data_IF_303457897309
#
_entry.id   IF_303457897309
#
_cell.length_a   1.000
_cell.length_b   1.000
_cell.length_c   1.000
_cell.angle_alpha   90.00
_cell.angle_beta   90.00
_cell.angle_gamma   90.00
#
_symmetry.space_group_name_H-M   'P 1'
#
loop_
_entity.id
_entity.type
_entity.pdbx_description
1 polymer ?
#
# COMPACT_ATOMS: atom_id res chain seq x y z
N UNK A 1 9.56 -11.24 14.73
CA UNK A 1 8.53 -11.13 13.92
C UNK A 1 8.86 -10.63 12.84
N UNK A 2 8.57 -11.45 12.09
CA UNK A 2 8.55 -10.43 10.11
C UNK A 2 7.25 -10.17 10.39
N UNK A 3 7.33 -8.58 9.10
CA UNK A 3 6.22 -8.24 9.33
C UNK A 3 5.72 -8.09 7.29
N UNK A 4 4.79 -8.53 6.70
CA UNK A 4 4.75 -9.00 5.83
C UNK A 4 3.54 -8.67 5.33
N UNK A 5 2.93 -8.07 4.02
CA UNK A 5 1.63 -7.74 3.52
C UNK A 5 0.99 -9.34 3.72
N UNK A 6 -0.52 -9.13 4.24
CA UNK A 6 -1.55 -10.07 4.24
C UNK A 6 -1.56 -11.09 3.05
N UNK A 7 -1.58 -11.95 2.95
CA UNK A 7 -2.19 -12.66 1.84
C UNK A 7 -3.26 -13.76 2.16
N UNK A 8 -4.04 -13.93 1.22
CA UNK A 8 -5.23 -14.76 1.42
C UNK A 8 -5.37 -15.97 1.97
N UNK A 9 -4.14 -16.81 2.25
CA UNK A 9 -3.86 -17.85 3.11
C UNK A 9 -3.99 -17.50 4.53
N UNK A 10 -3.49 -16.43 4.72
CA UNK A 10 -3.51 -16.14 6.06
C UNK A 10 -4.82 -15.91 6.82
N UNK A 11 -5.94 -15.49 5.91
CA UNK A 11 -7.45 -15.05 6.39
C UNK A 11 -7.85 -16.45 7.76
N UNK A 12 -8.04 -17.21 7.94
CA UNK A 12 -8.46 -17.87 8.54
C UNK A 12 -7.36 -17.65 10.09
N UNK A 13 -6.07 -17.41 9.68
CA UNK A 13 -5.53 -17.38 11.16
C UNK A 13 -5.45 -16.08 11.39
N UNK A 14 -5.77 -15.21 10.66
CA UNK A 14 -6.21 -13.37 11.56
C UNK A 14 -7.71 -13.92 11.94
N UNK A 15 -8.29 -14.23 11.41
CA UNK A 15 -9.77 -14.59 12.12
C UNK A 15 -9.86 -15.17 13.32
N UNK A 16 -8.74 -16.50 13.59
CA UNK A 16 -8.29 -16.97 15.02
C UNK A 16 -7.87 -15.96 15.82
N UNK A 17 -7.02 -14.98 15.16
CA UNK A 17 -6.52 -14.15 16.18
C UNK A 17 -6.77 -12.89 16.73
N UNK A 18 -8.06 -12.80 16.02
CA UNK A 18 -9.14 -11.52 16.36
C UNK A 18 -10.45 -12.29 17.37
N UNK A 19 -10.60 -13.76 17.28
CA UNK A 19 -11.68 -14.21 18.42
C UNK A 19 -10.81 -14.29 19.71
N UNK A 20 -9.48 -14.90 19.60
CA UNK A 20 -8.84 -14.80 20.74
C UNK A 20 -8.09 -13.34 21.64
N UNK A 21 -8.34 -12.39 20.59
CA UNK A 21 -8.07 -10.91 20.74
C UNK A 21 -9.10 -9.86 21.45
N UNK A 22 -9.99 -9.76 20.65
CA UNK A 22 -10.96 -8.83 20.50
C UNK A 22 -12.73 -9.55 20.40
N UNK A 23 -13.49 -8.83 21.02
CA UNK A 23 -14.93 -9.42 21.17
C UNK A 23 -15.60 -8.82 20.00
N UNK A 24 -14.95 -7.92 18.82
CA UNK A 24 -15.59 -7.04 17.65
C UNK A 24 -15.18 -8.79 16.71
N UNK A 25 -15.99 -9.01 16.43
CA UNK A 25 -15.68 -10.72 15.24
C UNK A 25 -16.51 -10.70 14.33
N UNK A 26 -15.80 -10.94 12.82
CA UNK A 26 -16.46 -11.18 11.54
C UNK A 26 -16.47 -12.30 11.49
N UNK A 27 -17.79 -12.28 9.94
CA UNK A 27 -17.59 -13.87 9.24
C UNK A 27 -16.31 -13.42 8.20
N UNK A 28 -15.81 -14.86 8.10
CA UNK A 28 -14.29 -15.07 6.96
C UNK A 28 -14.26 -14.41 5.91
N UNK A 29 -15.88 -14.26 5.27
CA UNK A 29 -16.17 -13.02 3.99
C UNK A 29 -15.96 -11.85 4.03
N UNK A 30 -15.95 -11.44 5.23
CA UNK A 30 -15.54 -9.93 5.44
C UNK A 30 -14.16 -9.35 5.70
N UNK A 31 -13.22 -10.51 6.05
CA UNK A 31 -11.96 -10.44 5.53
C UNK A 31 -11.69 -10.93 4.13
N UNK A 32 -12.38 -11.65 3.55
CA UNK A 32 -11.93 -11.68 2.34
C UNK A 32 -12.31 -10.44 1.12
N UNK A 33 -13.33 -9.48 1.39
CA UNK A 33 -13.43 -8.33 0.80
C UNK A 33 -12.77 -7.27 1.27
N UNK A 34 -12.09 -7.16 2.85
CA UNK A 34 -10.75 -6.48 2.25
C UNK A 34 -9.46 -7.15 1.85
N UNK A 35 -9.56 -8.33 1.93
CA UNK A 35 -8.17 -8.64 0.85
C UNK A 35 -8.44 -8.32 -0.21
N UNK A 36 -9.71 -8.65 -0.70
CA UNK A 36 -9.63 -8.05 -2.44
C UNK A 36 -9.84 -7.02 -2.56
N UNK A 37 -10.83 -6.24 -2.48
CA UNK A 37 -10.68 -4.75 -2.29
C UNK A 37 -9.35 -3.77 -2.21
N UNK A 38 -8.87 -4.07 -1.32
CA UNK A 38 -7.79 -3.35 -0.95
C UNK A 38 -6.22 -4.09 -0.61
N UNK A 39 -6.21 -4.93 -1.39
CA UNK A 39 -4.83 -5.90 -1.32
C UNK A 39 -3.44 -5.32 -0.51
N UNK A 40 -3.65 -4.44 -0.88
CA UNK A 40 -2.13 -3.72 -0.33
C UNK A 40 -2.28 -2.73 1.26
N UNK A 41 -3.45 -2.77 1.79
CA UNK A 41 -3.28 -2.30 2.38
C UNK A 41 -3.43 -2.85 3.92
N UNK A 42 -3.35 -4.14 4.05
CA UNK A 42 -3.58 -5.30 5.43
C UNK A 42 -2.13 -6.10 5.31
N UNK A 43 -1.82 -5.60 7.15
CA UNK A 43 -0.27 -6.21 6.71
C UNK A 43 -0.25 -7.49 7.97
N UNK A 44 0.50 -8.32 8.12
CA UNK A 44 0.46 -9.06 9.36
C UNK A 44 1.83 -9.60 9.79
N UNK A 45 2.17 -10.03 11.38
CA UNK A 45 3.15 -9.91 11.46
C UNK A 45 3.16 -11.50 11.89
N UNK A 46 4.02 -12.16 11.60
CA UNK A 46 4.49 -13.88 11.62
C UNK A 46 5.70 -14.02 12.56
N UNK A 47 5.34 -15.06 13.29
CA UNK A 47 6.45 -15.55 14.34
C UNK A 47 7.36 -16.66 12.84
N UNK A 48 8.51 -15.78 12.11
CA UNK A 48 9.43 -17.06 11.36
C UNK A 48 10.19 -18.53 11.86
N UNK A 49 10.41 -17.76 13.44
CA UNK A 49 11.24 -18.81 14.35
C UNK A 49 10.67 -19.88 14.84
N UNK A 50 9.25 -20.28 15.03
CA UNK A 50 8.84 -21.48 14.85
C UNK A 50 8.81 -22.17 14.51
N UNK A 51 9.25 -23.55 15.06
CA UNK A 51 9.65 -24.56 14.03
C UNK A 51 7.93 -25.32 13.87
N UNK A 52 8.19 -25.49 12.48
CA UNK A 52 6.85 -26.21 11.76
C UNK A 52 6.75 -27.50 12.18
N UNK A 53 5.37 -27.85 12.60
CA UNK A 53 4.93 -28.97 13.16
C UNK A 53 4.24 -30.29 11.67
N UNK A 54 4.75 -29.81 10.70
CA UNK A 54 4.19 -30.55 9.34
C UNK A 54 4.55 -29.93 8.08
N UNK A 55 4.42 -29.96 6.58
CA UNK A 55 3.84 -29.62 5.41
C UNK A 55 3.28 -28.99 5.38
N UNK A 56 2.22 -29.00 5.84
CA UNK A 56 0.91 -27.91 5.60
C UNK A 56 0.60 -27.24 6.40
N UNK A 57 1.91 -27.18 7.64
CA UNK A 57 1.77 -26.39 8.52
C UNK A 57 1.69 -24.65 8.22
N UNK A 58 0.05 -23.63 8.67
CA UNK A 58 0.26 -22.71 8.40
C UNK A 58 1.72 -21.18 9.04
N UNK A 59 1.79 -20.40 8.81
CA UNK A 59 2.84 -19.45 9.16
C UNK A 59 1.70 -18.66 10.65
N UNK A 60 2.61 -18.85 11.14
CA UNK A 60 2.16 -18.48 12.67
C UNK A 60 2.09 -16.63 12.70
N UNK A 61 0.78 -16.53 12.63
CA UNK A 61 0.30 -15.23 12.66
C UNK A 61 0.32 -14.25 14.26
N UNK A 62 1.11 -13.53 14.62
CA UNK A 62 1.02 -12.90 16.08
C UNK A 62 0.37 -12.03 16.31
N UNK A 63 0.12 -11.11 15.09
CA UNK A 63 -0.64 -10.08 14.78
C UNK A 63 -0.68 -9.79 13.84
N UNK A 64 -1.97 -8.53 13.37
CA UNK A 64 -2.57 -7.78 12.31
C UNK A 64 -2.91 -6.79 12.33
N UNK A 65 -3.14 -6.19 11.05
CA UNK A 65 -4.12 -5.05 10.90
C UNK A 65 -4.65 -5.46 9.26
N UNK A 66 -5.84 -5.40 9.98
CA UNK A 66 -6.91 -5.04 8.22
C UNK A 66 -7.94 -3.43 8.76
N UNK A 67 -7.34 -3.30 7.28
CA UNK A 67 -7.49 -1.98 6.71
C UNK A 67 -8.30 -2.19 5.08
N UNK A 68 -9.70 -0.54 5.29
CA UNK A 68 -9.79 -0.24 4.08
C UNK A 68 -9.60 0.87 3.62
N UNK A 69 -10.22 1.43 2.63
CA UNK A 69 -10.27 2.61 1.69
C UNK A 69 -12.06 2.71 2.60
N UNK A 70 -12.18 4.04 2.56
CA UNK A 70 -13.59 4.57 2.91
C UNK A 70 -14.37 4.64 1.74
N UNK A 71 -15.12 3.81 0.87
CA UNK A 71 -15.90 3.85 -0.26
C UNK A 71 -16.65 5.10 -0.40
N UNK A 72 -17.49 5.48 0.48
CA UNK A 72 -18.74 6.50 0.69
C UNK A 72 -18.08 7.70 1.45
N UNK A 73 -16.77 8.49 1.33
CA UNK A 73 -16.35 9.54 2.24
C UNK A 73 -17.51 10.39 2.04
N UNK A 74 -18.27 11.24 3.28
CA UNK A 74 -19.19 12.11 3.56
C UNK A 74 -18.32 13.73 3.14
N UNK A 75 -17.80 13.69 3.45
CA UNK A 75 -16.78 15.01 3.01
C UNK A 75 -16.27 14.89 1.67
N UNK A 76 -16.03 13.82 0.69
CA UNK A 76 -15.60 14.05 -0.58
C UNK A 76 -14.30 13.57 -0.73
N UNK A 77 -13.74 13.05 0.75
CA UNK A 77 -12.33 13.12 0.65
C UNK A 77 -11.93 11.73 0.93
N UNK A 78 -10.69 11.35 -0.19
CA UNK A 78 -10.53 9.96 -0.10
C UNK A 78 -9.81 9.78 1.38
N UNK A 79 -10.14 8.83 2.41
CA UNK A 79 -8.97 8.58 3.64
C UNK A 79 -9.39 6.85 3.55
N UNK A 80 -8.31 6.58 4.51
CA UNK A 80 -8.26 5.29 5.37
C UNK A 80 -9.25 4.92 6.33
N UNK A 81 -9.37 3.77 6.60
CA UNK A 81 -10.21 3.23 7.79
C UNK A 81 -9.56 1.74 8.34
N UNK A 82 -9.31 1.90 9.82
CA UNK A 82 -8.42 0.89 10.42
C UNK A 82 -9.33 0.03 10.98
N UNK A 83 -10.23 -1.02 10.30
CA UNK A 83 -10.84 -1.81 10.70
C UNK A 83 -10.93 -2.87 11.95
N UNK A 84 -9.96 -3.35 11.84
CA UNK A 84 -9.03 -4.27 12.93
C UNK A 84 -7.72 -4.42 13.50
N UNK A 85 -7.51 -4.13 14.19
CA UNK A 85 -6.00 -4.38 14.61
C UNK A 85 -5.64 -5.26 15.72
N UNK A 86 -4.88 -6.11 16.21
CA UNK A 86 -4.37 -6.95 17.52
C UNK A 86 -3.41 -7.43 17.05
N UNK A 87 -2.93 -7.55 18.65
CA UNK A 87 -1.38 -8.19 18.47
C UNK A 87 -1.47 -9.12 20.04
N UNK A 88 -1.21 -10.62 19.43
CA UNK A 88 -1.79 -12.03 19.98
C UNK A 88 -0.91 -11.53 21.70
N UNK A 89 -1.53 -11.27 22.95
CA UNK A 89 -1.00 -11.15 24.24
C UNK A 89 0.44 -11.57 24.57
N UNK A 90 0.84 -12.76 24.39
CA UNK A 90 2.27 -13.24 24.25
C UNK A 90 3.54 -11.96 23.40
N UNK A 91 2.69 -11.29 22.52
CA UNK A 91 3.65 -10.80 21.70
C UNK A 91 3.78 -9.41 21.94
N UNK A 92 3.27 -8.49 22.66
CA UNK A 92 2.63 -7.25 23.02
C UNK A 92 4.04 -6.88 23.55
N UNK A 93 4.28 -5.47 23.23
CA UNK A 93 5.06 -4.45 23.82
C UNK A 93 5.82 -4.67 23.23
N UNK A 94 6.36 -5.41 21.94
CA UNK A 94 7.53 -5.60 21.28
C UNK A 94 7.42 -4.49 19.55
N UNK A 95 6.42 -3.74 19.81
CA UNK A 95 6.07 -2.70 18.70
C UNK A 95 5.91 -3.22 17.31
N UNK A 96 5.39 -4.29 17.44
CA UNK A 96 4.63 -4.90 16.24
C UNK A 96 3.39 -3.84 15.99
N UNK A 97 2.49 -3.37 16.61
CA UNK A 97 1.56 -2.91 16.06
C UNK A 97 1.59 -1.52 15.79
N UNK A 98 2.60 -1.03 16.19
CA UNK A 98 3.14 0.76 15.83
C UNK A 98 3.45 0.05 14.27
N UNK A 99 4.36 -0.92 13.82
CA UNK A 99 5.33 -0.87 13.01
C UNK A 99 3.91 -1.63 11.72
N UNK A 100 3.17 -2.18 12.09
CA UNK A 100 2.06 -2.58 11.42
C UNK A 100 0.92 -1.27 10.76
N UNK A 101 0.76 -0.84 11.37
CA UNK A 101 -0.10 0.43 11.50
C UNK A 101 0.40 1.41 10.51
N UNK A 102 2.39 1.76 10.93
CA UNK A 102 2.59 2.87 9.82
C UNK A 102 2.81 2.15 8.31
N UNK A 103 2.84 0.53 7.99
CA UNK A 103 2.85 0.05 7.38
C UNK A 103 1.79 0.14 6.25
N UNK A 104 0.99 0.07 6.79
CA UNK A 104 -1.20 0.15 6.33
C UNK A 104 -1.29 2.21 6.03
N UNK A 105 -0.39 2.40 7.01
CA UNK A 105 -0.70 4.03 6.28
C UNK A 105 -0.03 4.45 5.20
N UNK A 106 1.34 4.42 5.21
CA UNK A 106 2.12 4.42 4.05
C UNK A 106 1.71 3.40 2.53
N UNK A 107 1.08 2.91 2.72
CA UNK A 107 0.61 1.94 1.33
C UNK A 107 -1.19 2.84 1.26
N UNK A 108 -1.71 3.32 2.21
CA UNK A 108 -3.07 3.81 2.07
C UNK A 108 -2.61 5.78 1.18
N UNK A 109 -1.58 6.24 1.51
CA UNK A 109 -0.85 7.38 0.94
C UNK A 109 -0.47 7.00 -0.20
N UNK A 110 0.28 5.94 -0.91
CA UNK A 110 0.92 6.00 -1.84
C UNK A 110 0.14 5.55 -3.12
N UNK A 111 -0.87 4.43 -3.06
CA UNK A 111 -1.61 3.46 -3.40
C UNK A 111 -3.13 4.55 -3.73
N UNK A 112 -3.53 5.09 -2.55
CA UNK A 112 -4.90 5.84 -2.85
C UNK A 112 -4.70 7.23 -2.44
N UNK A 113 -3.63 7.88 -2.47
CA UNK A 113 -3.42 9.54 -1.98
C UNK A 113 -4.73 9.41 -0.87
N UNK A 114 -4.41 8.74 0.46
CA UNK A 114 -5.42 8.98 1.58
C UNK A 114 -4.88 10.39 1.85
N UNK A 115 -5.86 11.14 2.60
CA UNK A 115 -5.61 12.60 3.22
C UNK A 115 -5.49 12.32 4.51
N UNK A 116 -6.40 11.60 5.12
CA UNK A 116 -6.02 10.88 6.66
C UNK A 116 -6.36 9.05 6.73
N UNK A 117 -6.40 8.71 7.93
CA UNK A 117 -6.96 7.65 8.15
C UNK A 117 -8.12 7.41 9.77
N UNK A 118 -9.05 6.99 10.00
CA UNK A 118 -9.89 6.97 10.68
C UNK A 118 -9.48 5.80 11.61
N UNK A 119 -10.31 5.69 13.04
CA UNK A 119 -10.31 4.35 13.34
C UNK A 119 -10.92 4.80 14.71
N UNK A 120 -11.43 3.84 15.34
CA UNK A 120 -12.55 3.75 16.33
C UNK A 120 -12.17 2.11 17.64
N UNK A 121 -11.56 3.26 18.89
CA UNK A 121 -11.28 2.83 19.79
C UNK A 121 -12.08 3.07 21.33
N UNK A 122 -12.16 1.89 22.73
CA UNK A 122 -12.53 1.71 23.30
C UNK A 122 -12.32 2.83 24.58
N UNK A 123 -13.02 3.53 24.77
CA UNK A 123 -12.36 4.69 26.03
C UNK A 123 -11.71 4.20 27.21
N UNK A 124 -12.26 2.61 27.61
CA UNK A 124 -11.55 1.98 28.39
C UNK A 124 -10.31 1.36 28.29
N UNK A 125 -9.78 1.44 26.81
CA UNK A 125 -8.80 0.37 26.53
C UNK A 125 -7.31 1.55 26.68
N UNK A 126 -6.69 1.53 27.70
CA UNK A 126 -5.40 2.45 27.39
C UNK A 126 -4.41 2.04 26.71
N UNK A 127 -4.27 0.66 26.76
CA UNK A 127 -3.08 0.41 25.38
C UNK A 127 -3.41 0.69 23.97
N UNK A 128 -4.17 0.73 23.82
CA UNK A 128 -4.88 0.93 22.12
C UNK A 128 -4.91 2.69 22.35
N UNK A 129 -5.37 3.16 23.30
CA UNK A 129 -5.42 5.11 23.16
C UNK A 129 -3.68 5.45 23.20
N UNK A 130 -2.84 4.96 24.16
CA UNK A 130 -1.29 4.94 23.91
C UNK A 130 -0.90 4.60 23.23
N UNK A 131 -0.90 3.63 22.35
CA UNK A 131 -0.70 3.89 20.74
C UNK A 131 -1.17 4.72 19.94
N UNK A 132 -2.13 4.65 19.77
CA UNK A 132 -2.46 6.16 18.45
C UNK A 132 -2.25 7.37 19.37
N UNK A 133 -2.44 7.63 19.82
CA UNK A 133 -2.48 9.55 19.88
C UNK A 133 -0.74 9.31 20.71
N UNK A 134 -0.22 8.97 21.61
CA UNK A 134 1.09 8.86 22.01
C UNK A 134 2.02 8.96 20.49
N UNK A 135 1.94 7.26 20.39
CA UNK A 135 3.24 6.82 19.62
C UNK A 135 2.83 7.15 18.06
N UNK A 136 1.56 7.34 17.54
CA UNK A 136 0.96 7.36 16.10
C UNK A 136 0.63 8.74 15.74
N UNK A 137 0.35 9.49 16.86
CA UNK A 137 -0.11 11.04 16.32
C UNK A 137 -1.52 11.62 16.34
N UNK A 138 -2.32 10.01 16.54
CA UNK A 138 -3.89 10.13 16.25
C UNK A 138 -4.35 11.49 17.44
N UNK A 139 -4.92 11.99 16.95
CA UNK A 139 -6.10 12.82 17.80
C UNK A 139 -7.66 12.43 17.76
N UNK A 140 -8.22 12.35 18.66
CA UNK A 140 -9.60 12.35 19.27
C UNK A 140 -10.44 13.28 18.52
N UNK A 141 -11.58 13.14 17.45
CA UNK A 141 -12.30 13.92 16.65
C UNK A 141 -13.69 14.00 17.22
N UNK A 142 -14.02 12.71 18.01
CA UNK A 142 -15.54 12.45 18.38
C UNK A 142 -15.80 11.78 19.16
N UNK A 143 -16.56 11.66 20.57
CA UNK A 143 -16.91 10.51 21.58
C UNK A 143 -18.16 9.93 20.65
N UNK A 144 -18.15 8.51 20.63
CA UNK A 144 -19.31 8.10 20.05
C UNK A 144 -20.27 7.38 21.20
N UNK A 145 -21.25 7.53 21.76
CA UNK A 145 -22.17 6.78 22.24
C UNK A 145 -22.86 5.87 22.16
N UNK A 146 -22.48 4.24 22.94
CA UNK A 146 -22.88 3.05 23.31
C UNK A 146 -22.49 2.64 21.48
N UNK A 147 -21.28 2.85 20.95
CA UNK A 147 -20.72 2.10 19.74
C UNK A 147 -21.09 0.34 19.91
N UNK A 148 -19.93 0.33 20.94
CA UNK A 148 -19.90 -1.41 20.97
C UNK A 148 -21.59 -1.67 21.32
N UNK A 149 -21.22 -3.03 21.05
CA UNK A 149 -22.40 -4.34 21.59
C UNK A 149 -22.76 -3.99 23.03
N UNK A 150 -21.68 -3.95 24.24
CA UNK A 150 -22.24 -4.33 25.20
C UNK A 150 -22.32 -2.97 26.15
N UNK A 151 -22.89 -1.77 25.55
CA UNK A 151 -22.78 -0.28 25.34
C UNK A 151 -21.88 0.68 25.88
N UNK A 152 -20.69 -0.08 25.69
CA UNK A 152 -19.16 0.97 25.71
C UNK A 152 -18.82 2.26 24.39
N UNK A 153 -18.94 3.41 24.89
CA UNK A 153 -18.63 4.62 24.21
C UNK A 153 -17.43 3.77 23.60
N UNK A 154 -16.72 4.98 22.22
CA UNK A 154 -16.02 4.80 21.29
C UNK A 154 -15.60 5.83 21.18
N UNK A 155 -13.92 5.95 21.28
CA UNK A 155 -13.50 7.60 20.49
C UNK A 155 -13.05 7.23 18.80
N UNK A 156 -13.59 7.78 18.02
CA UNK A 156 -13.67 8.22 16.90
C UNK A 156 -12.04 9.42 17.07
N UNK A 157 -11.16 8.86 16.04
CA UNK A 157 -10.21 9.05 16.20
C UNK A 157 -9.36 9.86 14.62
N UNK A 158 -8.55 10.00 14.52
CA UNK A 158 -8.03 10.72 12.93
C UNK A 158 -6.55 11.39 13.09
N UNK A 159 -6.04 10.89 12.05
CA UNK A 159 -4.78 10.33 11.93
C UNK A 159 -4.50 11.34 10.29
N UNK A 160 -3.77 12.93 10.12
CA UNK A 160 -3.40 13.44 8.79
C UNK A 160 -2.44 12.82 8.23
N UNK A 161 -2.12 12.99 7.16
CA UNK A 161 -1.48 11.87 6.44
C UNK A 161 -0.43 13.06 5.94
N UNK A 162 -0.61 14.71 5.79
CA UNK A 162 0.35 15.70 6.00
C UNK A 162 1.96 15.80 5.56
N UNK A 163 2.02 15.23 6.60
CA UNK A 163 3.49 14.95 7.01
C UNK A 163 4.22 13.27 6.38
N UNK A 164 3.47 12.56 6.04
CA UNK A 164 3.81 11.47 5.01
C UNK A 164 3.63 11.77 4.05
N UNK A 165 2.72 12.40 3.28
CA UNK A 165 2.63 12.75 2.22
C UNK A 165 4.07 13.79 1.67
N UNK A 166 4.38 14.47 2.44
CA UNK A 166 5.76 15.24 2.04
C UNK A 166 7.21 14.51 2.22
N UNK A 167 6.87 13.54 3.18
CA UNK A 167 8.32 12.74 3.16
C UNK A 167 8.13 12.02 1.87
N UNK A 168 7.02 11.71 1.07
CA UNK A 168 7.13 10.37 0.10
C UNK A 168 7.85 11.55 -1.26
N UNK A 169 6.71 12.76 -0.96
CA UNK A 169 7.58 13.54 -2.39
C UNK A 169 8.63 13.81 -2.16
N UNK A 170 9.34 14.22 -1.45
CA UNK A 170 10.42 14.65 -0.94
C UNK A 170 11.83 13.11 -1.55
N UNK A 171 10.99 12.03 -1.53
CA UNK A 171 11.68 10.69 -1.82
C UNK A 171 11.44 10.51 -2.96
N UNK A 172 10.40 10.71 -3.54
CA UNK A 172 10.21 10.98 -5.32
C UNK A 172 11.07 11.94 -6.05
N UNK A 173 11.21 13.04 -5.70
CA UNK A 173 12.13 14.15 -6.29
C UNK A 173 13.31 13.94 -5.90
N UNK A 174 14.02 13.60 -4.78
CA UNK A 174 15.54 12.91 -4.86
C UNK A 174 15.63 11.50 -6.00
N UNK A 175 14.56 10.56 -6.00
CA UNK A 175 15.09 9.71 -6.53
C UNK A 175 15.12 9.99 -7.85
N UNK A 176 14.42 10.57 -8.51
CA UNK A 176 13.94 11.36 -10.25
C UNK A 176 15.63 12.32 -9.76
N UNK A 177 15.79 13.41 -9.20
CA UNK A 177 17.21 14.01 -9.54
C UNK A 177 18.63 12.70 -9.64
N UNK A 178 18.15 11.55 -8.56
CA UNK A 178 19.41 10.56 -9.07
C UNK A 178 19.39 9.47 -10.26
N UNK A 179 18.34 9.74 -11.00
CA UNK A 179 17.73 8.57 -11.60
C UNK A 179 18.47 9.51 -13.17
N UNK A 180 18.21 11.13 -12.86
CA UNK A 180 18.52 11.96 -13.81
C UNK A 180 20.37 12.13 -13.93
N UNK A 181 20.69 12.60 -12.94
CA UNK A 181 22.02 12.59 -12.98
C UNK A 181 22.84 11.17 -13.14
N UNK A 182 22.49 9.55 -13.62
CA UNK A 182 22.74 8.79 -13.89
C UNK A 182 23.00 8.74 -15.50
N UNK A 183 21.89 9.02 -15.84
CA UNK A 183 21.61 9.52 -17.78
C UNK A 183 22.41 10.55 -17.79
N UNK A 184 22.37 11.33 -17.38
CA UNK A 184 23.44 12.53 -17.60
C UNK A 184 25.13 12.19 -17.73
N UNK A 185 25.36 11.16 -16.56
CA UNK A 185 26.74 10.56 -16.70
C UNK A 185 26.90 9.98 -17.79
N UNK A 186 26.03 9.33 -18.10
CA UNK A 186 26.50 8.18 -19.56
C UNK A 186 26.97 8.68 -20.65
N UNK A 187 26.92 10.09 -20.40
CA UNK A 187 27.16 10.75 -22.03
C UNK A 187 28.73 11.76 -21.79
N UNK A 188 29.51 11.36 -20.88
CA UNK A 188 30.76 11.70 -20.79
C UNK A 188 32.13 10.80 -20.68
N UNK A 189 31.72 9.31 -20.98
CA UNK A 189 32.94 8.73 -20.38
C UNK A 189 32.49 7.63 -22.29
N UNK A 190 33.65 7.64 -23.03
CA UNK A 190 33.65 5.96 -24.09
C UNK A 190 32.41 6.75 -25.57
N UNK A 191 33.03 6.77 -26.67
CA UNK A 191 34.49 5.92 -27.27
C UNK A 191 33.80 5.36 -28.33
N UNK A 192 33.77 5.55 -29.73
CA UNK A 192 33.13 4.83 -30.24
C UNK A 192 33.12 3.49 -30.27
N UNK A 193 32.10 2.64 -30.11
CA UNK A 193 32.16 1.34 -30.26
C UNK A 193 31.31 0.84 -31.39
N UNK A 194 32.63 0.38 -32.47
CA UNK A 194 32.17 -0.43 -33.86
C UNK A 194 31.44 -1.06 -33.12
N UNK A 195 30.12 -1.78 -33.56
CA UNK A 195 29.75 -2.55 -33.90
C UNK A 195 30.42 -4.12 -34.79
N UNK A 196 31.05 -4.91 -34.22
CA UNK A 196 31.51 -5.70 -34.98
C UNK A 196 30.77 -7.28 -34.73
N UNK A 197 29.43 -7.30 -34.79
CA UNK A 197 28.38 -7.90 -35.18
C UNK A 197 28.29 -8.24 -36.50
N UNK A 198 28.86 -9.33 -37.24
CA UNK A 198 27.94 -9.59 -38.83
C UNK A 198 26.85 -10.13 -38.56
N UNK A 199 26.20 -9.50 -39.65
CA UNK A 199 24.42 -9.84 -39.33
C UNK A 199 24.67 -11.30 -40.12
N UNK A 200 23.98 -12.21 -39.29
CA UNK A 200 23.78 -13.28 -39.74
C UNK A 200 22.44 -13.88 -40.10
N UNK A 201 22.01 -13.72 -41.28
CA UNK A 201 21.26 -14.47 -42.19
C UNK A 201 20.47 -13.36 -43.06
N UNK A 202 20.22 -13.62 -44.21
CA UNK A 202 19.70 -13.13 -45.75
C UNK A 202 18.22 -13.17 -45.79
N UNK A 203 17.65 -13.46 -44.67
CA UNK A 203 15.84 -13.87 -45.03
C UNK A 203 14.78 -12.41 -44.65
N UNK A 204 14.44 -11.91 -45.47
CA UNK A 204 13.50 -10.84 -45.30
C UNK A 204 13.74 -9.36 -45.88
N UNK A 205 14.55 -9.37 -47.02
CA UNK A 205 14.64 -8.15 -47.69
C UNK A 205 14.27 -8.05 -48.69
N UNK A 206 13.05 -7.11 -48.80
CA UNK A 206 12.41 -6.65 -49.96
C UNK A 206 13.27 -5.73 -51.26
N UNK A 207 12.85 -6.35 -52.44
CA UNK A 207 13.58 -5.95 -53.61
C UNK A 207 13.83 -5.35 -54.29
N UNK A 208 12.57 -4.15 -53.93
CA UNK A 208 12.11 -2.93 -54.97
C UNK A 208 12.28 -1.43 -53.69
N UNK A 209 12.64 -1.60 -52.73
CA UNK A 209 12.82 -0.97 -52.09
C UNK A 209 14.14 0.76 -52.12
N UNK A 210 14.67 0.37 -53.75
CA UNK A 210 15.32 1.78 -53.76
C UNK A 210 15.12 2.53 -54.68
N UNK A 211 14.24 2.52 -55.32
CA UNK A 211 13.27 3.25 -56.64
C UNK A 211 12.54 4.43 -56.20
N UNK A 212 13.71 5.86 -56.14
CA UNK A 212 13.14 7.05 -55.85
C UNK A 212 12.04 7.46 -57.06
N UNK A 213 11.33 7.69 -56.73
CA UNK A 213 10.21 8.54 -57.32
C UNK A 213 10.34 10.17 -56.80
N UNK A 214 10.42 11.35 -57.93
CA UNK A 214 10.30 12.44 -57.46
C UNK A 214 9.23 13.26 -58.02
N UNK A 215 8.45 13.81 -57.07
CA UNK A 215 7.32 14.93 -57.48
C UNK A 215 7.50 16.16 -56.93
N UNK A 216 6.94 16.78 -58.42
CA UNK A 216 7.12 18.30 -58.57
C UNK A 216 6.07 18.80 -57.45
N UNK A 217 6.70 20.01 -57.32
CA UNK A 217 6.16 21.13 -56.22
C UNK A 217 5.14 22.13 -57.24
N UNK A 218 4.02 22.34 -57.32
CA UNK A 218 3.13 23.67 -57.29
C UNK A 218 1.52 24.29 -57.27
N UNK A 219 1.74 25.42 -56.61
CA UNK A 219 0.94 26.15 -55.98
C UNK A 219 -0.27 26.26 -57.17
N UNK A 220 -2.02 26.77 -56.78
CA UNK A 220 -2.23 27.67 -56.42
C UNK A 220 -4.02 27.84 -56.11
N UNK A 221 -4.62 28.29 -55.10
CA UNK A 221 -5.95 28.82 -55.25
C UNK A 221 -7.20 28.73 -55.64
N UNK A 222 -7.94 28.38 -55.47
CA UNK A 222 -9.59 29.40 -56.14
C UNK A 222 -10.70 28.50 -55.87
N UNK A 223 -11.72 28.83 -54.56
CA UNK A 223 -13.17 28.93 -54.23
C UNK A 223 -14.29 28.42 -55.17
N UNK A 224 -14.94 28.05 -54.63
CA UNK A 224 -16.51 28.26 -54.72
C UNK A 224 -17.21 27.81 -55.46
N UNK A 225 -18.19 26.48 -55.11
CA UNK A 225 -19.81 26.46 -55.37
C UNK A 225 -20.58 25.76 -54.31
#
# INVERSE_FOLDING_TARGET
MDIRLLRNSDLPLIQHANLENLPENYFLKYYLYHALSWPQLSFVAVDVSRPSKGPYDYPKIVGYVIAKMEEEPSDGIPHGHITSLSVMRTHRRLGIAEKLMRQSQLAMVETYQAKYVSLHVRVSNVAARHLYETTLGFKTEKPEAKYYADGEDALCMRLDFDHIKKQIDAEEEERELAAEAQTNGSKTNGGEHLDEGEAVGEVGRDPEAGKKKKLPVGRSKEESK
#
